data_IF_103406263316
#
_entry.id   IF_103406263316
#
_cell.length_a   1.000
_cell.length_b   1.000
_cell.length_c   1.000
_cell.angle_alpha   90.00
_cell.angle_beta   90.00
_cell.angle_gamma   90.00
#
_symmetry.space_group_name_H-M   'P 1'
#
loop_
_entity.id
_entity.type
_entity.pdbx_description
1 polymer ?
#
# COMPACT_ATOMS: atom_id res chain seq x y z
N UNK A 1 -45.19 -56.00 -2.60
CA UNK A 1 -43.76 -55.87 -3.27
C UNK A 1 -43.35 -54.96 -4.03
N UNK A 2 -44.25 -54.54 -4.99
CA UNK A 2 -44.56 -53.25 -5.93
C UNK A 2 -44.24 -52.11 -5.44
N UNK A 3 -44.65 -51.71 -4.35
CA UNK A 3 -44.64 -50.36 -3.39
C UNK A 3 -43.87 -50.08 -2.71
N UNK A 4 -42.88 -51.29 -1.97
CA UNK A 4 -41.72 -50.80 -1.34
C UNK A 4 -40.22 -50.65 -2.60
N UNK A 5 -40.85 -51.46 -3.49
CA UNK A 5 -39.70 -51.27 -5.07
C UNK A 5 -39.23 -49.72 -5.70
N UNK A 6 -40.91 -49.07 -5.38
CA UNK A 6 -41.53 -47.61 -5.59
C UNK A 6 -40.96 -46.63 -4.68
N UNK A 7 -40.94 -46.86 -3.60
CA UNK A 7 -40.50 -46.13 -2.44
C UNK A 7 -38.98 -46.06 -2.46
N UNK A 8 -38.43 -46.80 -2.46
CA UNK A 8 -36.96 -47.23 -2.82
C UNK A 8 -36.31 -46.57 -3.92
N UNK A 9 -36.94 -46.54 -4.87
CA UNK A 9 -36.26 -45.79 -6.13
C UNK A 9 -36.46 -44.53 -5.94
N UNK A 10 -37.68 -43.72 -5.58
CA UNK A 10 -38.19 -42.04 -5.02
C UNK A 10 -36.48 -41.68 -4.07
N UNK A 11 -36.57 -42.71 -2.95
CA UNK A 11 -35.70 -42.29 -2.05
C UNK A 11 -34.05 -41.95 -2.35
N UNK A 12 -33.96 -43.38 -3.32
CA UNK A 12 -32.39 -43.16 -3.85
C UNK A 12 -32.69 -41.77 -4.91
N UNK A 13 -33.53 -41.53 -5.57
CA UNK A 13 -33.50 -40.14 -6.63
C UNK A 13 -32.92 -39.26 -5.75
N UNK A 14 -34.19 -38.69 -4.38
CA UNK A 14 -34.12 -37.35 -3.77
C UNK A 14 -32.60 -37.57 -2.75
N UNK A 15 -31.74 -38.48 -2.59
CA UNK A 15 -30.50 -38.70 -2.27
C UNK A 15 -29.64 -38.78 -3.10
N UNK A 16 -29.29 -38.98 -4.05
CA UNK A 16 -29.01 -38.18 -5.09
C UNK A 16 -28.59 -37.28 -5.88
N UNK A 17 -30.23 -36.23 -5.80
CA UNK A 17 -30.27 -35.36 -6.04
C UNK A 17 -29.55 -34.36 -4.67
N UNK A 18 -29.53 -34.81 -3.79
CA UNK A 18 -29.71 -33.80 -2.78
C UNK A 18 -27.74 -33.92 -2.51
N UNK A 19 -26.92 -34.96 -2.63
CA UNK A 19 -25.62 -35.52 -2.74
C UNK A 19 -24.82 -33.92 -3.90
N UNK A 20 -25.52 -34.28 -5.01
CA UNK A 20 -25.43 -32.99 -6.39
C UNK A 20 -25.93 -31.76 -5.54
N UNK A 21 -26.26 -31.56 -5.04
CA UNK A 21 -26.05 -29.53 -4.61
C UNK A 21 -25.19 -29.57 -3.06
N UNK A 22 -24.92 -30.48 -2.81
CA UNK A 22 -23.99 -30.28 -1.74
C UNK A 22 -22.39 -30.12 -2.46
N UNK A 23 -22.31 -30.86 -3.37
CA UNK A 23 -20.75 -30.92 -4.36
C UNK A 23 -21.09 -29.65 -4.80
N UNK A 24 -21.86 -29.78 -6.08
CA UNK A 24 -22.14 -28.34 -6.51
C UNK A 24 -22.07 -27.29 -5.58
N UNK A 25 -22.61 -26.73 -4.32
CA UNK A 25 -22.12 -25.76 -2.85
C UNK A 25 -21.01 -25.45 -2.57
N UNK A 26 -20.51 -26.73 -2.66
CA UNK A 26 -18.91 -27.03 -1.94
C UNK A 26 -18.28 -26.44 -2.99
N UNK A 27 -18.62 -26.75 -4.58
CA UNK A 27 -17.94 -26.45 -5.39
C UNK A 27 -17.65 -24.55 -5.81
N UNK A 28 -18.89 -23.98 -5.59
CA UNK A 28 -19.86 -22.76 -5.41
C UNK A 28 -18.46 -22.15 -4.31
N UNK A 29 -18.55 -22.78 -3.25
CA UNK A 29 -18.09 -22.34 -2.31
C UNK A 29 -16.33 -22.05 -2.20
N UNK A 30 -15.96 -23.09 -2.74
CA UNK A 30 -14.25 -23.24 -3.14
C UNK A 30 -13.53 -21.79 -3.63
N UNK A 31 -12.81 -21.40 -3.13
CA UNK A 31 -11.46 -20.37 -3.50
C UNK A 31 -10.13 -20.69 -4.00
N UNK A 32 -10.25 -22.27 -3.94
CA UNK A 32 -9.17 -23.27 -3.88
C UNK A 32 -9.20 -23.06 -6.06
N UNK A 33 -7.46 -23.12 -6.28
CA UNK A 33 -6.96 -22.60 -7.25
C UNK A 33 -6.58 -24.05 -8.35
N UNK A 34 -7.69 -25.01 -8.30
CA UNK A 34 -7.60 -26.49 -9.06
C UNK A 34 -6.90 -26.72 -10.18
N UNK A 35 -6.53 -25.54 -10.91
CA UNK A 35 -6.27 -25.66 -12.21
C UNK A 35 -4.88 -24.94 -12.06
N UNK A 36 -4.35 -24.05 -11.11
CA UNK A 36 -3.04 -23.35 -10.56
C UNK A 36 -3.29 -22.23 -11.62
N UNK A 37 -4.49 -21.58 -11.80
CA UNK A 37 -4.39 -20.34 -13.13
C UNK A 37 -3.49 -19.15 -12.00
N UNK A 38 -2.81 -18.61 -12.98
CA UNK A 38 -1.42 -18.06 -12.14
C UNK A 38 -2.54 -16.50 -12.52
N UNK A 39 -2.05 -15.51 -11.28
CA UNK A 39 -2.35 -13.97 -11.35
C UNK A 39 -2.16 -13.32 -13.04
N UNK A 40 -1.09 -13.74 -13.13
CA UNK A 40 -1.00 -13.53 -14.95
C UNK A 40 -1.84 -14.15 -15.93
N UNK A 41 -2.17 -15.13 -16.10
CA UNK A 41 -2.98 -15.98 -16.81
C UNK A 41 -4.83 -15.13 -16.63
N UNK A 42 -5.34 -14.83 -15.31
CA UNK A 42 -6.65 -14.29 -14.69
C UNK A 42 -6.08 -12.43 -15.47
N UNK A 43 -4.94 -12.43 -16.16
CA UNK A 43 -5.09 -10.73 -16.39
C UNK A 43 -4.72 -10.06 -15.08
N UNK A 44 -4.55 -10.42 -14.02
CA UNK A 44 -5.03 -9.77 -12.37
C UNK A 44 -3.24 -8.80 -12.80
N UNK A 45 -3.28 -7.49 -12.72
CA UNK A 45 -1.90 -6.67 -12.39
C UNK A 45 -0.97 -7.28 -11.53
N UNK A 46 0.53 -7.18 -12.07
CA UNK A 46 0.98 -7.87 -11.28
C UNK A 46 1.66 -6.74 -9.96
N UNK A 47 1.57 -7.61 -8.37
CA UNK A 47 2.15 -6.46 -7.88
C UNK A 47 2.91 -5.39 -7.65
N UNK A 48 4.08 -5.86 -8.50
CA UNK A 48 5.22 -5.23 -8.83
C UNK A 48 4.86 -3.65 -9.88
N UNK A 49 3.72 -3.98 -10.43
CA UNK A 49 2.84 -2.50 -11.38
C UNK A 49 2.69 -1.15 -10.21
N UNK A 50 2.58 -1.57 -9.18
CA UNK A 50 2.47 -0.05 -7.81
C UNK A 50 3.53 0.22 -7.45
N UNK A 51 4.72 -0.82 -7.41
CA UNK A 51 5.37 -0.41 -6.43
C UNK A 51 6.92 -1.52 -5.98
N UNK A 52 7.93 -0.69 -5.95
CA UNK A 52 9.24 -1.63 -5.98
C UNK A 52 8.94 -1.65 -4.01
N UNK A 53 8.56 -3.26 -3.82
CA UNK A 53 8.59 -3.13 -2.17
C UNK A 53 10.51 -3.15 -2.14
N UNK A 54 10.95 -2.73 -1.19
CA UNK A 54 12.04 -2.61 -0.66
C UNK A 54 12.41 -3.38 0.32
N UNK A 55 13.68 -4.14 0.44
CA UNK A 55 14.30 -5.08 2.03
C UNK A 55 14.65 -3.83 2.87
N UNK A 56 15.14 -4.39 4.22
CA UNK A 56 15.16 -3.22 5.21
C UNK A 56 16.68 -2.94 5.06
N UNK A 57 16.46 -1.39 5.39
CA UNK A 57 18.33 -0.86 5.68
C UNK A 57 18.55 0.13 3.99
N UNK A 58 17.15 0.78 3.59
CA UNK A 58 17.81 1.32 2.04
C UNK A 58 17.92 2.97 2.91
N UNK A 59 19.16 3.34 1.56
CA UNK A 59 19.27 5.10 2.08
C UNK A 59 18.83 5.54 0.93
N UNK A 60 17.44 6.65 1.24
CA UNK A 60 17.07 6.97 0.47
C UNK A 60 17.80 8.25 -0.67
N UNK A 61 19.02 8.52 -0.54
CA UNK A 61 19.98 9.51 -1.23
C UNK A 61 20.79 8.58 -2.27
N UNK A 62 20.66 7.36 -2.39
CA UNK A 62 20.88 6.50 -3.49
C UNK A 62 19.61 6.05 -4.65
N UNK A 63 18.21 6.54 -3.92
CA UNK A 63 17.22 6.21 -4.85
C UNK A 63 17.10 7.51 -5.88
N UNK A 64 18.06 7.13 -6.74
CA UNK A 64 17.54 8.06 -7.85
C UNK A 64 16.55 7.74 -9.00
N UNK A 65 16.63 6.71 -9.33
CA UNK A 65 15.64 6.34 -10.23
C UNK A 65 14.16 6.23 -10.03
N UNK A 66 13.85 7.30 -11.36
CA UNK A 66 12.30 7.24 -11.33
C UNK A 66 11.09 5.95 -11.24
N UNK A 67 10.31 6.13 -10.42
CA UNK A 67 9.73 5.59 -9.58
C UNK A 67 9.03 4.99 -8.58
N UNK A 68 8.26 4.25 -8.18
CA UNK A 68 7.56 4.36 -6.86
C UNK A 68 7.69 3.20 -5.85
N UNK A 69 8.64 3.58 -4.60
CA UNK A 69 9.04 2.71 -3.74
C UNK A 69 7.97 2.17 -2.51
N UNK A 70 8.09 1.35 -1.84
CA UNK A 70 7.57 0.74 -0.71
C UNK A 70 8.25 0.45 0.59
N UNK A 71 8.27 1.17 1.13
CA UNK A 71 8.54 0.46 2.75
C UNK A 71 7.20 0.13 3.93
N UNK A 72 7.07 -1.00 3.15
CA UNK A 72 5.75 -1.88 3.87
C UNK A 72 5.43 -1.96 5.95
N UNK A 73 6.41 -2.36 5.97
CA UNK A 73 6.30 -2.80 7.72
C UNK A 73 7.20 -1.41 8.23
N UNK A 74 6.68 -1.70 9.95
CA UNK A 74 7.58 -0.76 10.60
C UNK A 74 8.95 -0.98 10.46
N UNK A 75 9.44 -1.78 10.37
CA UNK A 75 10.64 -2.49 10.72
C UNK A 75 11.62 -2.15 9.39
N UNK A 76 11.30 -2.22 8.05
CA UNK A 76 11.83 -2.16 7.02
C UNK A 76 12.10 0.09 7.26
N UNK A 77 10.96 0.64 7.42
CA UNK A 77 10.92 1.95 7.53
C UNK A 77 12.15 2.73 8.33
N UNK A 78 12.10 1.36 10.07
CA UNK A 78 13.10 2.29 11.00
C UNK A 78 14.75 1.85 10.63
N UNK A 79 14.47 0.83 9.38
CA UNK A 79 16.08 0.50 9.05
C UNK A 79 16.44 1.95 7.68
N UNK A 80 15.69 2.67 7.58
CA UNK A 80 15.66 3.33 6.47
C UNK A 80 16.84 4.48 6.55
N UNK A 81 17.39 5.36 6.22
CA UNK A 81 18.70 5.99 6.35
C UNK A 81 18.03 7.43 5.06
N UNK A 82 18.70 8.80 5.65
CA UNK A 82 18.30 10.09 5.05
C UNK A 82 16.70 9.93 5.12
N UNK A 83 16.34 9.53 6.21
CA UNK A 83 14.71 10.37 6.06
C UNK A 83 14.43 11.46 6.49
N UNK A 84 12.86 11.83 6.37
CA UNK A 84 12.88 13.44 6.60
C UNK A 84 13.07 13.42 7.78
N UNK A 85 13.68 14.62 8.30
CA UNK A 85 13.72 15.52 9.69
C UNK A 85 12.68 15.34 10.45
N UNK A 86 12.36 14.98 11.66
CA UNK A 86 11.36 15.28 12.33
C UNK A 86 10.62 13.49 11.88
N UNK A 87 10.79 12.82 11.18
CA UNK A 87 10.26 11.43 10.57
C UNK A 87 10.73 10.62 11.40
N UNK A 88 9.51 10.39 12.49
CA UNK A 88 9.83 9.05 13.27
C UNK A 88 9.57 7.65 13.22
N UNK A 89 10.50 7.15 12.56
CA UNK A 89 10.16 5.88 11.29
C UNK A 89 10.03 4.85 12.19
N UNK A 90 9.60 4.68 13.88
CA UNK A 90 9.38 3.87 14.52
C UNK A 90 7.85 3.61 14.80
N UNK A 91 7.21 3.68 13.58
CA UNK A 91 5.30 3.31 13.56
C UNK A 91 4.94 3.50 12.23
N UNK A 92 6.14 3.71 11.05
CA UNK A 92 5.54 4.40 9.97
C UNK A 92 5.80 3.70 8.92
N UNK A 93 4.88 3.17 8.45
CA UNK A 93 5.35 2.63 6.46
C UNK A 93 5.60 3.87 5.84
N UNK A 94 5.91 3.71 4.77
CA UNK A 94 5.76 4.61 3.92
C UNK A 94 6.00 4.31 2.76
N UNK A 95 5.60 5.15 1.33
CA UNK A 95 5.55 5.29 0.31
C UNK A 95 6.63 6.32 0.32
N UNK A 96 7.29 5.97 -1.27
CA UNK A 96 8.71 7.05 -1.67
C UNK A 96 8.17 7.04 -3.22
N UNK A 97 8.02 8.52 -3.85
CA UNK A 97 7.57 8.80 -5.35
C UNK A 97 8.91 9.48 -5.41
N UNK A 98 9.56 9.11 -7.21
CA UNK A 98 10.90 9.79 -7.35
C UNK A 98 10.31 10.43 -8.81
N UNK A 99 10.64 11.38 -9.08
CA UNK A 99 10.04 11.98 -10.38
C UNK A 99 11.04 12.96 -11.22
N UNK A 100 11.10 12.62 -11.90
CA UNK A 100 12.22 14.08 -12.77
C UNK A 100 11.46 15.41 -12.98
N UNK A 101 11.65 16.49 -11.86
CA UNK A 101 10.58 17.69 -12.43
C UNK A 101 11.45 18.67 -13.77
N UNK A 102 12.35 18.68 -14.14
CA UNK A 102 13.05 18.71 -15.51
C UNK A 102 13.54 17.92 -15.98
N UNK A 103 13.68 17.34 -17.37
CA UNK A 103 14.15 15.90 -18.06
C UNK A 103 15.91 15.99 -17.93
N UNK A 104 16.68 17.33 -16.97
CA UNK A 104 18.23 16.97 -16.97
C UNK A 104 18.53 17.45 -15.58
N UNK A 105 17.93 18.53 -14.78
CA UNK A 105 18.42 18.77 -13.88
C UNK A 105 18.22 18.39 -12.49
N UNK A 106 16.64 18.36 -12.45
CA UNK A 106 15.97 17.88 -11.10
C UNK A 106 15.70 17.01 -11.05
N UNK A 107 15.64 16.02 -9.87
CA UNK A 107 14.72 15.01 -9.43
C UNK A 107 14.08 15.46 -8.16
N UNK A 108 12.55 14.56 -7.68
CA UNK A 108 12.00 15.21 -6.80
C UNK A 108 11.94 13.57 -5.73
N UNK A 109 12.04 14.03 -4.54
CA UNK A 109 11.56 12.58 -4.01
C UNK A 109 10.28 13.14 -3.06
N UNK A 110 9.25 12.06 -3.05
CA UNK A 110 7.84 12.67 -2.23
C UNK A 110 8.04 11.33 -1.27
N UNK A 111 8.10 11.47 0.07
CA UNK A 111 7.62 10.84 0.91
C UNK A 111 6.49 10.89 1.64
N UNK A 112 5.55 9.85 1.39
CA UNK A 112 4.16 9.86 2.16
C UNK A 112 4.54 8.84 3.25
N UNK A 113 4.31 8.98 4.54
CA UNK A 113 3.80 8.41 5.51
C UNK A 113 2.72 7.47 5.60
N UNK A 114 2.26 6.76 6.55
CA UNK A 114 1.04 6.01 6.69
C UNK A 114 -0.19 7.06 7.33
N UNK A 115 0.33 7.82 8.26
CA UNK A 115 -0.97 9.06 8.56
C UNK A 115 -0.87 9.99 8.02
N UNK A 116 -0.69 9.73 6.32
CA UNK A 116 -0.77 10.92 6.10
C UNK A 116 -0.20 12.10 5.64
N UNK A 117 1.15 12.01 6.58
CA UNK A 117 2.14 13.39 6.49
C UNK A 117 2.93 13.01 5.12
N UNK A 118 3.40 14.23 4.35
CA UNK A 118 4.10 14.19 3.48
C UNK A 118 5.77 15.30 3.42
N UNK A 119 6.28 14.85 3.01
CA UNK A 119 8.04 15.28 2.66
C UNK A 119 7.94 15.06 1.30
N UNK A 120 9.19 16.67 1.14
CA UNK A 120 9.58 16.62 -0.09
C UNK A 120 11.23 16.62 -0.44
N UNK A 121 11.60 15.96 -1.32
CA UNK A 121 12.84 17.61 -1.28
C UNK A 121 13.49 16.88 -2.88
N UNK A 122 14.35 17.79 -3.04
CA UNK A 122 15.10 18.20 -4.70
C UNK A 122 16.28 17.60 -4.36
N UNK A 123 16.80 16.68 -5.68
CA UNK A 123 18.23 16.37 -6.20
C UNK A 123 18.20 17.00 -7.40
N UNK A 124 19.63 17.83 -7.25
CA UNK A 124 20.33 18.38 -8.54
C UNK A 124 21.12 17.44 -8.73
N UNK A 125 20.93 17.32 -10.50
CA UNK A 125 21.67 16.61 -11.32
C UNK A 125 23.27 16.85 -10.99
N UNK A 126 23.16 18.28 -11.64
CA UNK A 126 24.36 18.65 -11.98
C UNK A 126 25.45 18.87 -10.41
N UNK A 127 24.89 19.43 -9.52
CA UNK A 127 25.38 19.74 -8.17
C UNK A 127 25.75 18.31 -7.21
N UNK A 128 24.49 16.61 -8.13
CA UNK A 128 24.47 15.65 -7.21
C UNK A 128 24.42 16.00 -5.66
N UNK A 129 23.89 17.02 -5.57
CA UNK A 129 22.99 16.92 -3.83
C UNK A 129 21.63 16.83 -3.86
N UNK A 130 20.98 16.39 -2.57
CA UNK A 130 20.16 16.77 -2.51
C UNK A 130 19.85 17.85 -0.81
N UNK A 131 18.44 18.72 -1.34
CA UNK A 131 18.32 19.68 -0.71
C UNK A 131 17.84 18.90 0.74
N UNK A 132 17.37 19.96 1.82
CA UNK A 132 16.78 19.65 3.19
C UNK A 132 15.31 19.22 2.51
N UNK A 133 14.43 18.11 3.35
CA UNK A 133 13.14 17.79 3.40
C UNK A 133 12.38 19.10 3.95
N UNK A 134 11.07 19.06 3.29
CA UNK A 134 10.09 20.07 3.36
C UNK A 134 9.29 19.04 3.64
N UNK A 135 8.22 19.70 4.61
CA UNK A 135 7.52 19.61 5.25
C UNK A 135 5.93 20.01 4.93
N UNK A 136 4.83 19.38 4.05
CA UNK A 136 3.78 20.11 4.01
C UNK A 136 2.66 20.20 4.94
N UNK A 137 2.63 21.18 4.97
CA UNK A 137 1.45 21.58 6.54
C UNK A 137 0.38 21.04 5.70
N UNK A 138 -0.79 20.82 6.15
CA UNK A 138 -2.05 19.79 6.39
C UNK A 138 -3.17 21.65 6.46
N UNK A 139 -4.06 21.81 6.27
CA UNK A 139 -4.89 22.84 6.35
C UNK A 139 -5.39 22.59 8.44
N UNK A 140 -5.63 21.30 8.78
CA UNK A 140 -5.39 20.70 10.21
C UNK A 140 -4.32 21.72 10.93
N UNK A 141 -3.14 21.52 10.39
CA UNK A 141 -1.83 22.21 11.06
C UNK A 141 -1.78 23.34 10.55
N UNK A 142 -2.38 24.18 10.15
CA UNK A 142 -2.21 25.80 10.08
C UNK A 142 -3.59 26.06 10.73
N UNK A 143 -4.00 25.55 10.81
CA UNK A 143 -5.75 25.80 11.64
C UNK A 143 -5.04 25.72 13.31
N UNK A 144 -4.69 24.27 13.62
CA UNK A 144 -4.08 24.90 15.12
C UNK A 144 -2.71 26.05 15.04
N UNK A 145 -2.49 26.13 14.50
CA UNK A 145 -1.12 27.50 14.13
C UNK A 145 -1.81 28.32 14.35
N UNK A 146 -3.34 28.81 13.46
CA UNK A 146 -3.60 30.11 13.80
C UNK A 146 -4.62 30.11 15.04
N UNK A 147 -4.87 29.27 15.96
CA UNK A 147 -5.50 29.04 17.32
C UNK A 147 -4.42 29.33 17.95
N UNK A 148 -3.52 29.14 18.13
CA UNK A 148 -2.19 29.08 19.01
C UNK A 148 -1.99 31.32 18.75
N UNK A 149 -1.27 31.11 17.43
CA UNK A 149 -1.31 32.59 17.27
C UNK A 149 -2.18 33.77 17.85
N UNK A 150 -3.60 33.41 17.67
CA UNK A 150 -4.55 34.27 18.50
C UNK A 150 -4.72 34.02 20.21
N UNK A 151 -4.59 33.11 20.26
CA UNK A 151 -4.23 32.84 21.88
C UNK A 151 -2.78 33.67 22.42
N UNK A 152 -2.42 34.14 21.68
CA UNK A 152 -1.16 34.82 22.47
C UNK A 152 -1.04 36.07 21.98
N UNK A 153 -1.57 36.15 21.06
CA UNK A 153 -1.84 37.82 20.84
C UNK A 153 -3.42 38.58 21.74
N UNK A 154 -4.21 37.47 22.24
CA UNK A 154 -5.14 37.50 23.12
C UNK A 154 -4.80 37.92 24.65
N UNK A 155 -3.68 36.94 25.21
CA UNK A 155 -2.91 36.85 26.01
C UNK A 155 -1.89 38.17 26.60
N UNK A 156 -1.55 38.81 25.59
CA UNK A 156 -0.72 40.09 26.11
C UNK A 156 -1.71 41.39 25.58
N UNK A 157 -2.89 41.38 26.03
CA UNK A 157 -3.28 42.65 26.32
C UNK A 157 -3.98 42.60 27.87
#
# INVERSE_FOLDING_TARGET
MIEILETDNVNLGRQKANTNFETIQTHLDSQENPHGVTAVQAGALPLAAWNTVWDAGQDLNTVLTTGTYAAPTNAIAAACTNLPEGYTASGQAFKLIVETTSTVNFLRQTLIGRTGVMYARTYNVSSAAFSGWEKYVMSSELAALEARVAALEGAGT
#
